data_IF_538953011612
#
_entry.id   IF_538953011612
#
_cell.length_a   1.000
_cell.length_b   1.000
_cell.length_c   1.000
_cell.angle_alpha   90.00
_cell.angle_beta   90.00
_cell.angle_gamma   90.00
#
_symmetry.space_group_name_H-M   'P 1'
#
loop_
_entity.id
_entity.type
_entity.pdbx_description
1 polymer ?
#
# COMPACT_ATOMS: atom_id res chain seq x y z
N UNK A 1 -8.77 -23.96 5.68
CA UNK A 1 -7.44 -22.86 6.12
C UNK A 1 -7.86 -21.52 5.93
N UNK A 2 -9.06 -21.11 6.58
CA UNK A 2 -9.09 -19.25 6.26
C UNK A 2 -8.15 -18.42 6.49
N UNK A 3 -7.79 -18.52 7.73
CA UNK A 3 -7.07 -17.51 8.97
C UNK A 3 -5.92 -17.07 7.94
N UNK A 4 -5.34 -17.88 7.23
CA UNK A 4 -3.88 -17.98 7.12
C UNK A 4 -4.63 -17.00 5.53
N UNK A 5 -5.02 -17.58 4.75
CA UNK A 5 -5.71 -16.80 3.68
C UNK A 5 -5.70 -15.01 3.56
N UNK A 6 -6.44 -14.93 4.91
CA UNK A 6 -7.02 -13.50 5.66
C UNK A 6 -5.52 -13.20 5.76
N UNK A 7 -4.70 -13.43 6.83
CA UNK A 7 -3.45 -13.25 6.98
C UNK A 7 -2.63 -12.96 5.82
N UNK A 8 -2.23 -13.46 4.70
CA UNK A 8 -1.77 -13.78 3.74
C UNK A 8 -2.29 -12.58 2.61
N UNK A 9 -3.80 -12.20 2.68
CA UNK A 9 -3.98 -10.99 2.55
C UNK A 9 -4.20 -9.44 3.15
N UNK A 10 -3.51 -9.71 3.74
CA UNK A 10 -3.04 -8.46 4.45
C UNK A 10 -4.09 -8.52 5.34
N UNK A 11 -4.55 -9.10 6.33
CA UNK A 11 -5.68 -8.96 7.56
C UNK A 11 -5.01 -8.72 9.08
N UNK A 12 -5.10 -7.72 9.63
CA UNK A 12 -4.71 -7.18 10.98
C UNK A 12 -4.72 -8.52 11.97
N UNK A 13 -3.93 -8.51 13.03
CA UNK A 13 -4.21 -9.12 14.16
C UNK A 13 -5.56 -9.05 14.61
N UNK A 14 -6.19 -7.81 14.86
CA UNK A 14 -7.65 -7.71 15.26
C UNK A 14 -8.71 -7.76 14.31
N UNK A 15 -8.35 -7.81 13.04
CA UNK A 15 -9.54 -8.31 11.81
C UNK A 15 -9.72 -9.70 11.95
N UNK A 16 -8.59 -10.59 12.53
CA UNK A 16 -8.58 -12.00 12.45
C UNK A 16 -9.52 -12.24 13.70
N UNK A 17 -8.58 -11.21 14.83
CA UNK A 17 -9.87 -11.93 15.64
C UNK A 17 -10.88 -11.53 15.88
N UNK A 18 -11.52 -10.61 15.34
CA UNK A 18 -13.49 -10.29 15.01
C UNK A 18 -13.55 -11.32 14.37
N UNK A 19 -12.97 -11.61 12.96
CA UNK A 19 -13.82 -12.86 12.36
C UNK A 19 -14.02 -13.77 12.99
N UNK A 20 -12.88 -14.37 13.19
CA UNK A 20 -12.96 -15.72 14.06
C UNK A 20 -13.17 -15.82 15.69
N UNK A 21 -13.70 -14.98 16.21
CA UNK A 21 -13.92 -14.49 17.66
C UNK A 21 -12.76 -15.12 18.70
N UNK A 22 -11.68 -14.80 18.13
CA UNK A 22 -10.55 -14.97 19.06
C UNK A 22 -10.20 -13.68 20.49
N UNK A 23 -10.38 -14.22 21.32
CA UNK A 23 -9.66 -12.92 22.46
C UNK A 23 -8.37 -12.71 22.37
N UNK A 24 -7.53 -13.74 21.90
CA UNK A 24 -6.17 -13.61 22.40
C UNK A 24 -5.17 -13.31 21.45
N UNK A 25 -4.68 -11.68 21.09
CA UNK A 25 -3.66 -11.63 20.22
C UNK A 25 -2.60 -12.48 19.43
N UNK A 26 -2.11 -13.23 20.76
CA UNK A 26 -1.07 -14.02 20.03
C UNK A 26 -1.19 -15.07 19.28
N UNK A 27 -2.76 -15.22 19.46
CA UNK A 27 -3.35 -16.66 18.38
C UNK A 27 -3.13 -16.01 17.23
N UNK A 28 -3.66 -14.92 17.22
CA UNK A 28 -3.37 -13.91 15.42
C UNK A 28 -2.35 -13.69 15.14
N UNK A 29 -1.55 -13.41 15.88
CA UNK A 29 0.17 -12.91 15.96
C UNK A 29 1.39 -13.83 14.90
N UNK A 30 0.10 -15.15 15.47
CA UNK A 30 1.03 -16.24 14.72
C UNK A 30 0.33 -16.57 12.92
N UNK A 31 -0.55 -16.01 12.84
CA UNK A 31 -0.93 -16.03 11.12
C UNK A 31 -0.53 -15.00 10.58
N UNK A 32 -0.66 -13.51 11.05
CA UNK A 32 0.05 -12.10 10.49
C UNK A 32 1.01 -12.03 10.74
N UNK A 33 2.80 -12.65 11.56
CA UNK A 33 3.90 -12.34 11.68
C UNK A 33 4.74 -13.38 10.75
N UNK A 34 3.75 -14.86 9.87
CA UNK A 34 3.98 -15.60 8.85
C UNK A 34 4.01 -14.76 7.66
N UNK A 35 2.69 -13.98 7.55
CA UNK A 35 2.43 -13.30 6.09
C UNK A 35 3.26 -12.08 6.08
N UNK A 36 3.36 -11.68 7.08
CA UNK A 36 4.01 -9.83 6.77
C UNK A 36 5.51 -10.31 6.83
N UNK A 37 6.13 -11.27 7.23
CA UNK A 37 7.84 -11.59 7.29
C UNK A 37 7.79 -11.89 5.64
N UNK A 38 7.01 -12.49 5.09
CA UNK A 38 7.15 -13.14 3.43
C UNK A 38 6.93 -11.23 3.01
N UNK A 39 5.92 -10.97 3.06
CA UNK A 39 5.68 -10.19 2.28
C UNK A 39 6.82 -8.67 2.27
N UNK A 40 7.14 -8.61 3.74
CA UNK A 40 8.37 -7.61 4.28
C UNK A 40 9.58 -7.62 3.43
N UNK A 41 9.65 -9.43 3.38
CA UNK A 41 11.04 -9.95 2.72
C UNK A 41 11.13 -9.53 0.85
N UNK A 42 9.91 -9.88 0.75
CA UNK A 42 9.97 -9.54 -1.27
C UNK A 42 10.01 -8.44 -1.04
N UNK A 43 9.66 -7.22 -0.22
CA UNK A 43 9.15 -5.82 -0.40
C UNK A 43 10.48 -5.05 -0.02
N UNK A 44 11.34 -5.78 0.83
CA UNK A 44 13.08 -5.15 1.41
C UNK A 44 14.16 -5.66 0.67
N UNK A 45 13.81 -6.91 -0.41
CA UNK A 45 14.83 -7.74 -1.01
C UNK A 45 15.30 -6.79 -1.76
N UNK A 46 14.68 -5.89 -2.67
CA UNK A 46 15.63 -4.41 -3.48
C UNK A 46 16.28 -3.82 -2.77
N UNK A 47 16.24 -3.60 -1.51
CA UNK A 47 17.04 -2.66 -0.80
C UNK A 47 18.53 -2.89 -0.34
N UNK A 48 18.46 -4.76 -0.41
CA UNK A 48 19.44 -4.83 -0.46
C UNK A 48 20.73 -5.39 -1.57
N UNK A 49 19.70 -5.10 -2.79
CA UNK A 49 20.32 -5.22 -4.07
C UNK A 49 21.13 -4.27 -4.58
N UNK A 50 22.39 -3.59 -4.74
CA UNK A 50 22.65 -2.81 -5.23
C UNK A 50 22.22 -2.31 -5.92
N UNK A 51 21.56 -0.94 -6.25
CA UNK A 51 20.92 -0.20 -7.10
C UNK A 51 21.34 -0.88 -8.59
N UNK A 52 20.28 -1.62 -9.15
CA UNK A 52 20.28 -1.64 -10.74
C UNK A 52 20.28 -0.10 -11.23
N UNK A 53 21.51 0.03 -11.76
CA UNK A 53 22.18 1.27 -12.13
C UNK A 53 20.85 2.01 -13.71
N UNK A 54 20.25 2.51 -13.69
CA UNK A 54 19.41 2.94 -14.34
C UNK A 54 18.00 2.47 -14.71
N UNK A 55 17.27 3.11 -13.85
CA UNK A 55 16.32 3.84 -15.09
C UNK A 55 15.56 4.88 -14.02
N UNK A 56 16.08 5.90 -14.60
CA UNK A 56 16.08 7.55 -14.73
C UNK A 56 14.35 7.75 -15.08
N UNK A 57 13.49 7.44 -14.94
CA UNK A 57 12.59 8.04 -15.12
C UNK A 57 12.24 9.28 -14.46
N UNK A 58 12.79 10.49 -15.30
CA UNK A 58 12.44 11.86 -15.90
C UNK A 58 11.07 12.28 -14.72
N UNK A 59 12.33 12.40 -13.21
CA UNK A 59 11.48 13.47 -12.56
C UNK A 59 11.40 14.94 -13.21
N UNK A 60 9.63 14.95 -13.95
CA UNK A 60 9.18 15.96 -14.44
C UNK A 60 9.61 17.01 -13.33
N UNK A 61 10.68 17.97 -14.33
CA UNK A 61 11.13 19.31 -13.70
C UNK A 61 9.71 20.10 -14.44
N UNK A 62 9.28 20.32 -13.05
CA UNK A 62 7.95 21.75 -12.60
C UNK A 62 9.13 23.21 -12.48
N UNK A 63 9.83 23.31 -13.61
CA UNK A 63 10.29 24.79 -13.86
C UNK A 63 8.94 26.00 -13.16
N UNK A 64 8.96 25.80 -12.15
CA UNK A 64 7.50 26.92 -11.80
C UNK A 64 8.44 28.44 -12.80
N UNK A 65 7.60 28.86 -14.13
CA UNK A 65 8.19 29.36 -14.12
C UNK A 65 6.67 30.12 -14.83
N UNK A 66 6.04 31.20 -13.94
CA UNK A 66 4.71 31.60 -13.81
C UNK A 66 4.67 32.13 -15.36
N UNK A 67 2.95 31.31 -15.32
CA UNK A 67 2.27 32.09 -16.47
C UNK A 67 0.37 31.57 -16.13
N UNK A 68 -0.44 32.25 -15.98
CA UNK A 68 -1.91 32.11 -16.37
C UNK A 68 -2.56 31.34 -15.63
N UNK A 69 -3.29 31.16 -14.85
CA UNK A 69 -4.75 30.45 -14.82
C UNK A 69 -5.77 31.03 -16.08
N UNK A 70 -6.08 29.85 -16.17
CA UNK A 70 -7.84 30.14 -16.68
C UNK A 70 -8.78 30.16 -16.10
N UNK A 71 -9.49 30.88 -15.31
CA UNK A 71 -10.67 30.93 -15.17
C UNK A 71 -11.70 30.33 -15.84
N UNK A 72 -12.18 29.06 -15.92
CA UNK A 72 -13.37 28.91 -17.35
C UNK A 72 -14.88 28.64 -15.92
N UNK A 73 -15.15 29.15 -15.15
CA UNK A 73 -16.99 29.43 -14.75
C UNK A 73 -17.69 29.52 -16.09
N UNK A 74 -18.35 28.48 -16.44
CA UNK A 74 -19.37 28.49 -17.68
C UNK A 74 -20.13 27.47 -17.38
N UNK A 75 -21.45 28.03 -16.18
CA UNK A 75 -22.08 27.27 -16.00
C UNK A 75 -23.68 27.49 -17.57
N UNK A 76 -23.99 26.03 -17.47
CA UNK A 76 -25.34 26.07 -18.07
C UNK A 76 -26.19 24.78 -17.52
N UNK A 77 -27.48 24.32 -16.87
CA UNK A 77 -28.81 23.96 -17.10
C UNK A 77 -28.79 23.44 -17.94
N UNK A 78 -29.62 22.40 -18.60
CA UNK A 78 -29.82 21.97 -19.64
C UNK A 78 -31.44 20.86 -19.17
N UNK A 79 -32.13 20.81 -19.68
CA UNK A 79 -33.62 20.58 -18.98
C UNK A 79 -33.90 18.83 -19.17
#
# INVERSE_FOLDING_TARGET
AGATIAADNGATEHQLMAIYGWESPKQAALYTRKANRRKLAGDAMHLIAPPARGTEEERTVITSEGDCSPVITSGRKAQ
#
